data_IF_769422749063
#
_entry.id   IF_769422749063
#
_cell.length_a   1.000
_cell.length_b   1.000
_cell.length_c   1.000
_cell.angle_alpha   90.00
_cell.angle_beta   90.00
_cell.angle_gamma   90.00
#
_symmetry.space_group_name_H-M   'P 1'
#
loop_
_entity.id
_entity.type
_entity.pdbx_description
1 polymer ?
#
# COMPACT_ATOMS: atom_id res chain seq x y z
N UNK A 1 31.14 5.76 -9.56
CA UNK A 1 30.48 5.63 -9.21
C UNK A 1 30.04 6.80 -7.89
N UNK A 2 28.33 7.24 -8.83
CA UNK A 2 27.67 8.54 -8.41
C UNK A 2 27.82 8.72 -6.80
N UNK A 3 28.38 9.51 -6.01
CA UNK A 3 28.06 10.07 -4.58
C UNK A 3 26.64 10.31 -4.32
N UNK A 4 25.63 9.38 -3.75
CA UNK A 4 24.16 9.71 -3.61
C UNK A 4 24.59 10.77 -2.24
N UNK A 5 24.23 11.60 -2.57
CA UNK A 5 24.48 13.09 -1.45
C UNK A 5 22.87 13.17 -0.95
N UNK A 6 22.55 12.44 0.16
CA UNK A 6 21.06 12.72 0.35
C UNK A 6 20.87 13.90 1.03
N UNK A 7 20.07 14.84 0.41
CA UNK A 7 19.63 15.60 0.44
C UNK A 7 18.96 15.99 2.10
N UNK A 8 18.89 17.28 2.62
CA UNK A 8 18.06 17.73 4.07
C UNK A 8 17.12 17.07 4.04
N UNK A 9 16.28 17.61 2.68
CA UNK A 9 14.51 17.16 2.83
C UNK A 9 14.41 15.75 3.16
N UNK A 10 15.76 15.00 2.70
CA UNK A 10 15.17 13.71 2.68
C UNK A 10 15.56 13.04 4.11
N UNK A 11 16.40 13.44 4.79
CA UNK A 11 16.98 13.26 6.33
C UNK A 11 15.71 13.60 7.27
N UNK A 12 14.82 14.67 6.90
CA UNK A 12 13.99 15.15 7.12
C UNK A 12 12.68 14.18 7.22
N UNK A 13 12.41 13.68 6.29
CA UNK A 13 11.12 13.00 6.01
C UNK A 13 11.40 11.64 6.61
N UNK A 14 13.05 10.80 6.83
CA UNK A 14 13.10 9.70 7.24
C UNK A 14 13.16 9.69 8.60
N UNK A 15 13.46 10.80 9.48
CA UNK A 15 13.38 11.14 10.35
C UNK A 15 11.88 10.64 11.29
N UNK A 16 10.75 11.38 10.61
CA UNK A 16 9.47 11.24 10.73
C UNK A 16 8.83 10.55 10.56
N UNK A 17 9.28 9.33 9.50
CA UNK A 17 8.78 8.24 9.21
C UNK A 17 9.73 7.09 10.24
N UNK A 18 10.73 7.49 10.64
CA UNK A 18 11.86 6.20 11.35
C UNK A 18 10.79 6.27 13.08
N UNK A 19 9.74 7.11 13.37
CA UNK A 19 8.84 6.70 14.53
C UNK A 19 7.66 5.47 14.46
N UNK A 20 7.60 5.37 12.98
CA UNK A 20 6.35 4.50 12.95
C UNK A 20 6.56 3.05 12.90
N UNK A 21 5.80 2.04 13.41
CA UNK A 21 6.20 0.73 13.25
C UNK A 21 6.28 0.35 11.61
N UNK A 22 7.12 -0.49 11.37
CA UNK A 22 7.30 -1.35 9.89
C UNK A 22 6.45 -2.26 9.92
N UNK A 23 5.94 -2.24 8.91
CA UNK A 23 4.95 -3.83 8.64
C UNK A 23 5.91 -4.15 8.17
N UNK A 24 6.11 -5.37 8.40
CA UNK A 24 7.01 -6.80 7.90
C UNK A 24 6.34 -7.09 6.73
N UNK A 25 6.32 -6.91 5.21
CA UNK A 25 5.40 -7.56 4.33
C UNK A 25 6.18 -8.69 4.32
N UNK A 26 5.87 -10.10 4.31
CA UNK A 26 6.12 -11.33 3.99
C UNK A 26 5.57 -12.05 2.44
N UNK A 27 6.15 -13.15 2.55
CA UNK A 27 5.16 -13.66 1.11
C UNK A 27 4.12 -13.87 0.43
N UNK A 28 3.45 -13.77 1.69
CA UNK A 28 2.06 -14.26 1.42
C UNK A 28 1.38 -12.53 0.95
N UNK A 29 1.46 -11.75 1.17
CA UNK A 29 0.78 -10.18 0.78
C UNK A 29 1.27 -9.99 -0.63
N UNK A 30 2.42 -10.71 -1.30
CA UNK A 30 2.63 -10.31 -2.44
C UNK A 30 2.18 -11.37 -3.31
N UNK A 31 1.78 -12.40 -3.19
CA UNK A 31 1.47 -13.49 -3.84
C UNK A 31 -0.47 -12.60 -3.84
N UNK A 32 -0.90 -12.20 -2.84
CA UNK A 32 -2.53 -12.06 -2.14
C UNK A 32 -2.39 -11.19 -3.29
N UNK A 33 -1.41 -10.23 -3.33
CA UNK A 33 -1.54 -8.53 -4.21
C UNK A 33 -1.80 -9.20 -5.71
N UNK A 34 -1.00 -10.08 -6.22
CA UNK A 34 -1.04 -10.81 -7.47
C UNK A 34 -2.28 -11.14 -7.91
N UNK A 35 -2.84 -12.08 -7.01
CA UNK A 35 -4.20 -12.51 -6.72
C UNK A 35 -4.98 -11.16 -6.74
N UNK A 36 -5.23 -10.50 -6.24
CA UNK A 36 -5.94 -9.15 -6.02
C UNK A 36 -6.14 -8.07 -7.26
N UNK A 37 -5.07 -7.83 -8.18
CA UNK A 37 -4.57 -7.66 -9.17
C UNK A 37 -5.24 -8.08 -10.52
N UNK A 38 -5.06 -9.43 -10.64
CA UNK A 38 -5.77 -10.40 -11.14
C UNK A 38 -7.46 -10.33 -11.14
N UNK A 39 -7.98 -10.42 -10.14
CA UNK A 39 -8.94 -10.06 -9.46
C UNK A 39 -9.93 -9.04 -9.99
N UNK A 40 -9.37 -7.81 -10.13
CA UNK A 40 -9.80 -6.57 -10.28
C UNK A 40 -10.00 -6.29 -12.27
N UNK A 41 -8.98 -6.65 -12.64
CA UNK A 41 -8.35 -6.67 -14.22
C UNK A 41 -9.74 -7.63 -14.90
N UNK A 42 -10.17 -8.72 -14.39
CA UNK A 42 -11.23 -9.72 -14.11
C UNK A 42 -12.57 -9.05 -14.38
N UNK A 43 -12.54 -7.82 -13.92
CA UNK A 43 -13.57 -7.01 -13.82
C UNK A 43 -13.58 -5.11 -14.33
N UNK A 44 -12.63 -5.39 -15.00
CA UNK A 44 -12.07 -4.25 -16.15
C UNK A 44 -11.23 -2.94 -15.18
N UNK A 45 -10.45 -3.31 -14.35
CA UNK A 45 -10.30 -2.89 -12.93
C UNK A 45 -8.94 -2.72 -13.29
N UNK A 46 -8.11 -1.52 -13.72
CA UNK A 46 -6.54 -1.94 -13.64
C UNK A 46 -6.36 -1.14 -12.41
N UNK A 47 -5.26 -1.76 -11.76
CA UNK A 47 -4.42 -1.30 -10.45
C UNK A 47 -2.96 -1.05 -10.56
N UNK A 48 -2.17 -0.55 -9.86
CA UNK A 48 -0.78 -0.50 -10.06
C UNK A 48 -0.19 -1.97 -9.30
N UNK A 49 0.60 -2.42 -9.04
CA UNK A 49 1.32 -3.11 -8.38
C UNK A 49 1.55 -2.50 -6.80
N UNK A 50 2.01 -1.33 -6.42
CA UNK A 50 2.24 -0.81 -5.26
C UNK A 50 0.69 -0.76 -4.96
N UNK A 51 -0.10 -0.29 -5.70
CA UNK A 51 -1.53 -0.32 -4.63
C UNK A 51 -2.15 -1.67 -4.45
N UNK A 52 -1.88 -3.08 -5.15
CA UNK A 52 -2.08 -4.07 -4.91
C UNK A 52 -1.55 -4.60 -3.91
N UNK A 53 -0.11 -4.25 -3.79
CA UNK A 53 0.78 -4.64 -2.65
C UNK A 53 0.30 -3.76 -0.94
N UNK A 54 -0.27 -2.37 -1.30
CA UNK A 54 -0.57 -1.83 -0.31
C UNK A 54 -1.97 -2.67 0.45
N UNK A 55 -3.01 -2.32 -0.53
CA UNK A 55 -4.12 -3.47 -0.27
C UNK A 55 -4.20 -4.68 0.59
N UNK A 56 -2.92 -6.06 -0.26
CA UNK A 56 -3.10 -7.03 0.06
C UNK A 56 -2.70 -6.95 2.14
N UNK A 57 -1.38 -6.31 1.59
CA UNK A 57 -0.78 -6.25 3.22
C UNK A 57 -1.90 -5.72 4.43
N UNK A 58 -2.64 -4.73 3.93
CA UNK A 58 -3.68 -4.45 4.91
C UNK A 58 -4.53 -5.56 5.17
N UNK A 59 -4.95 -6.22 4.07
CA UNK A 59 -6.22 -6.96 4.41
C UNK A 59 -5.76 -8.40 5.24
N UNK A 60 -4.22 -8.51 4.68
CA UNK A 60 -3.56 -10.04 5.58
C UNK A 60 -3.34 -9.68 6.70
N UNK A 61 -3.19 -8.41 7.02
CA UNK A 61 -2.78 -8.10 8.72
C UNK A 61 -4.13 -7.55 9.52
N UNK A 62 -5.19 -7.47 8.69
CA UNK A 62 -6.67 -7.17 9.59
C UNK A 62 -6.22 -5.58 9.84
N UNK A 63 -5.68 -4.62 8.92
CA UNK A 63 -5.47 -3.34 8.87
C UNK A 63 -6.22 -1.84 8.77
N UNK A 64 -6.51 -1.31 8.85
CA UNK A 64 -7.92 -0.39 7.92
C UNK A 64 -6.69 0.66 7.13
N UNK A 65 -6.31 0.94 6.18
CA UNK A 65 -5.82 1.60 5.41
C UNK A 65 -6.07 2.94 5.39
N UNK A 66 -5.49 3.78 5.75
CA UNK A 66 -5.34 5.64 5.58
C UNK A 66 -4.73 6.18 4.32
N UNK A 67 -5.82 6.85 3.72
CA UNK A 67 -4.87 7.20 2.27
C UNK A 67 -5.91 8.26 1.71
N UNK A 68 -5.28 9.18 1.29
CA UNK A 68 -6.16 10.02 0.30
C UNK A 68 -6.16 9.98 -1.05
N UNK A 69 -6.00 8.73 -1.37
CA UNK A 69 -5.36 8.49 -2.97
C UNK A 69 -6.91 7.68 -3.10
N UNK A 70 -7.87 8.16 -4.03
CA UNK A 70 -9.37 7.40 -4.61
C UNK A 70 -9.50 6.10 -5.24
N UNK A 71 -8.39 5.52 -5.74
CA UNK A 71 -7.61 4.47 -6.40
C UNK A 71 -8.28 3.14 -5.34
N UNK A 72 -7.93 3.45 -4.02
CA UNK A 72 -8.42 2.74 -3.02
C UNK A 72 -9.91 2.53 -2.52
N UNK A 73 -10.87 3.43 -3.28
CA UNK A 73 -11.84 3.29 -3.03
C UNK A 73 -12.71 2.47 -3.69
N UNK A 74 -12.31 2.41 -5.06
CA UNK A 74 -12.25 1.26 -5.82
C UNK A 74 -11.87 -0.05 -6.04
N UNK A 75 -10.73 -0.71 -5.25
CA UNK A 75 -9.93 -1.46 -4.39
C UNK A 75 -11.31 -2.15 -3.43
N UNK A 76 -11.22 -1.28 -2.29
CA UNK A 76 -12.04 -1.22 -1.24
C UNK A 76 -13.85 -1.92 -1.68
N UNK A 77 -14.31 -1.14 -2.90
CA UNK A 77 -15.44 -2.05 -3.47
C UNK A 77 -15.57 -3.56 -3.56
N UNK A 78 -14.81 -4.14 -4.26
CA UNK A 78 -14.39 -4.99 -4.89
C UNK A 78 -13.58 -5.88 -3.95
N UNK A 79 -13.05 -5.67 -2.66
CA UNK A 79 -11.90 -6.60 -1.73
C UNK A 79 -12.77 -6.72 -0.47
N UNK A 80 -11.78 -7.02 0.32
CA UNK A 80 -12.03 -7.31 2.04
C UNK A 80 -11.10 -5.52 2.83
N UNK A 81 -10.38 -4.37 1.53
CA UNK A 81 -10.11 -3.71 2.46
C UNK A 81 -10.77 -2.80 3.03
N UNK A 82 -10.42 -2.62 4.20
CA UNK A 82 -11.09 -1.38 4.98
C UNK A 82 -9.85 0.03 5.19
N UNK A 83 -10.93 0.70 4.61
CA UNK A 83 -10.69 2.02 4.66
C UNK A 83 -10.92 3.06 6.06
N UNK A 84 -9.49 3.56 6.54
CA UNK A 84 -9.93 4.60 7.29
C UNK A 84 -10.03 5.74 6.81
N UNK A 85 -11.48 6.46 7.32
CA UNK A 85 -11.17 7.87 7.16
C UNK A 85 -11.88 9.06 8.57
N UNK A 86 -10.49 10.02 8.39
CA UNK A 86 -10.68 10.72 9.45
C UNK A 86 -12.03 11.88 9.62
N UNK A 87 -12.85 12.04 10.12
CA UNK A 87 -13.83 12.93 9.91
C UNK A 87 -13.61 14.41 10.04
#
# INVERSE_FOLDING_TARGET
MARYKKGRRFCKVKKYLDVFPLLEIKREPYIKAAELKNHMSKKGIQISTIDALIASAAIVNDCCLYTNDKDFDHIAKHSQLKLFRTQ
#
